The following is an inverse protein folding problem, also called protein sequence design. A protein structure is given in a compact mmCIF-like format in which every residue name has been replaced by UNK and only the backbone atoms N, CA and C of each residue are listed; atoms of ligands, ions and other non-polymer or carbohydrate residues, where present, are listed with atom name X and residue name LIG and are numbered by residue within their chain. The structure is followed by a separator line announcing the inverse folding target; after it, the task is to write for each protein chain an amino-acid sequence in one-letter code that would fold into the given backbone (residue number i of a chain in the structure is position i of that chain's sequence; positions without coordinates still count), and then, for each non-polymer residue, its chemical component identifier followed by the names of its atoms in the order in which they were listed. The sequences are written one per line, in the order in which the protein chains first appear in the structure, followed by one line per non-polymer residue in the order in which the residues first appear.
data_IF_989868860885
#
_entry.id   IF_989868860885
#
_cell.length_a   1.000
_cell.length_b   1.000
_cell.length_c   1.000
_cell.angle_alpha   90.00
_cell.angle_beta   90.00
_cell.angle_gamma   90.00
#
_symmetry.space_group_name_H-M   'P 1'
#
loop_
_entity.id
_entity.type
_entity.pdbx_description
1 polymer ?
#
# COMPACT_ATOMS: atom_id res chain seq x y z
N UNK A 1 71.93 62.46 -43.55
CA UNK A 1 70.59 61.58 -44.50
C UNK A 1 69.75 61.14 -43.59
N UNK A 2 68.22 61.58 -44.19
CA UNK A 2 67.10 61.01 -43.96
C UNK A 2 66.70 60.00 -43.22
N UNK A 3 66.07 60.05 -42.02
CA UNK A 3 64.54 60.72 -41.80
C UNK A 3 63.75 59.29 -42.34
N UNK A 4 63.19 58.04 -41.65
CA UNK A 4 61.45 58.15 -41.51
C UNK A 4 61.53 57.01 -40.92
N UNK A 5 60.54 56.67 -39.39
CA UNK A 5 60.03 55.74 -38.94
C UNK A 5 58.53 55.49 -39.39
N UNK A 6 58.48 53.92 -39.62
CA UNK A 6 57.17 53.67 -39.40
C UNK A 6 56.98 52.44 -38.60
N UNK A 7 56.35 52.81 -37.76
CA UNK A 7 54.78 52.37 -37.31
C UNK A 7 54.39 50.93 -36.70
N UNK A 8 53.96 50.41 -35.39
CA UNK A 8 53.32 50.25 -34.41
C UNK A 8 52.08 49.16 -34.49
N UNK A 9 51.69 48.32 -34.56
CA UNK A 9 50.92 48.06 -33.24
C UNK A 9 50.70 46.85 -32.51
N UNK A 10 49.72 46.12 -31.71
CA UNK A 10 50.19 46.09 -30.08
C UNK A 10 49.50 45.10 -29.16
N UNK A 11 49.53 45.16 -28.34
CA UNK A 11 48.66 43.80 -27.29
C UNK A 11 49.29 43.68 -26.16
N UNK A 12 49.46 44.52 -25.19
CA UNK A 12 48.63 44.52 -24.31
C UNK A 12 48.02 43.71 -23.30
N UNK A 13 48.93 43.56 -22.21
CA UNK A 13 48.71 43.37 -20.88
C UNK A 13 47.66 42.43 -20.60
N UNK A 14 48.36 41.23 -20.21
CA UNK A 14 47.94 40.39 -18.46
C UNK A 14 48.72 39.91 -18.19
N UNK A 15 49.46 40.61 -17.01
CA UNK A 15 49.48 39.99 -15.46
C UNK A 15 50.05 38.09 -15.49
N UNK A 16 50.80 37.91 -14.87
CA UNK A 16 50.85 36.62 -14.19
C UNK A 16 51.98 37.33 -12.89
N UNK A 17 51.99 37.24 -11.94
CA UNK A 17 52.80 37.26 -10.52
C UNK A 17 52.62 36.01 -9.92
N UNK A 18 53.40 34.43 -10.49
CA UNK A 18 53.70 33.78 -10.00
C UNK A 18 54.89 33.23 -9.14
N UNK A 19 54.86 33.64 -7.49
CA UNK A 19 56.02 33.61 -6.65
C UNK A 19 56.72 31.99 -6.80
N UNK A 20 57.96 32.15 -8.23
CA UNK A 20 58.80 31.00 -7.75
C UNK A 20 59.39 30.46 -6.34
N UNK A 21 58.66 28.88 -6.39
CA UNK A 21 59.27 28.65 -5.23
C UNK A 21 60.63 28.06 -5.10
N UNK A 22 61.42 28.08 -4.12
CA UNK A 22 62.88 27.60 -3.97
C UNK A 22 63.22 26.71 -2.93
N UNK A 23 64.15 26.52 -4.03
CA UNK A 23 64.93 25.18 -2.96
C UNK A 23 64.50 25.79 -1.44
N UNK A 24 65.09 26.39 -0.79
CA UNK A 24 65.13 27.15 0.39
C UNK A 24 64.03 27.38 0.94
N UNK A 25 62.83 27.63 0.24
CA UNK A 25 61.72 27.51 0.58
C UNK A 25 61.18 26.19 1.49
N UNK A 26 61.61 25.05 0.67
CA UNK A 26 60.82 23.65 0.80
C UNK A 26 62.14 23.30 2.34
N UNK A 27 63.32 23.70 2.46
CA UNK A 27 64.29 23.89 3.11
C UNK A 27 63.53 24.63 4.55
N UNK A 28 63.20 25.66 4.49
CA UNK A 28 62.30 26.14 5.60
C UNK A 28 60.92 25.43 6.40
N UNK A 29 60.12 25.24 5.03
CA UNK A 29 59.19 24.16 5.36
C UNK A 29 59.69 23.06 6.75
N UNK A 30 60.94 22.50 5.74
CA UNK A 30 61.58 21.35 6.75
C UNK A 30 61.85 21.52 8.05
N UNK A 31 62.80 22.84 7.95
CA UNK A 31 62.90 23.37 10.02
C UNK A 31 61.66 23.71 10.39
N UNK A 32 60.88 24.47 10.15
CA UNK A 32 59.55 24.50 10.79
C UNK A 32 58.95 23.53 11.70
N UNK A 33 59.11 22.61 11.17
CA UNK A 33 58.37 21.08 10.68
C UNK A 33 59.09 20.46 11.78
N UNK A 34 60.20 20.46 12.07
CA UNK A 34 61.50 20.04 13.03
C UNK A 34 62.22 19.00 12.43
N UNK A 35 62.79 19.09 10.85
CA UNK A 35 63.10 17.98 10.11
C UNK A 35 63.87 18.60 8.96
N UNK A 36 64.20 18.30 8.27
CA UNK A 36 65.11 18.75 6.77
C UNK A 36 64.68 18.41 5.53
N UNK A 37 65.25 18.69 4.58
CA UNK A 37 64.72 18.52 3.18
C UNK A 37 66.44 18.06 2.66
N UNK A 38 66.44 16.64 2.43
CA UNK A 38 67.48 16.68 2.19
C UNK A 38 68.29 16.28 0.33
N UNK A 39 67.40 17.08 -0.14
CA UNK A 39 67.16 17.28 -1.77
C UNK A 39 68.20 18.94 -1.94
N UNK A 40 69.46 18.67 -2.98
CA UNK A 40 70.06 19.68 -3.43
C UNK A 40 69.47 20.38 -4.34
N UNK A 41 68.61 19.75 -4.99
CA UNK A 41 68.11 20.73 -6.24
C UNK A 41 66.33 20.86 -6.43
N UNK A 42 65.65 21.45 -6.99
CA UNK A 42 64.56 21.87 -6.66
C UNK A 42 63.92 22.44 -8.47
N UNK A 43 62.93 21.32 -8.67
CA UNK A 43 62.76 21.61 -10.62
C UNK A 43 61.27 22.13 -10.51
N UNK A 44 60.26 21.43 -9.40
CA UNK A 44 59.12 21.86 -9.43
C UNK A 44 58.08 21.18 -8.49
N UNK A 45 56.88 21.45 -8.11
CA UNK A 45 56.45 21.35 -6.97
C UNK A 45 56.17 19.68 -7.01
N UNK A 46 55.64 18.97 -7.78
CA UNK A 46 55.61 17.81 -8.81
C UNK A 46 56.58 16.56 -8.63
N UNK A 47 57.48 16.91 -8.28
CA UNK A 47 58.97 16.34 -8.32
C UNK A 47 59.24 15.91 -6.81
N UNK A 48 59.19 14.65 -6.47
CA UNK A 48 59.54 14.11 -5.17
C UNK A 48 60.83 14.76 -4.41
N UNK A 49 61.04 15.15 -3.32
CA UNK A 49 62.27 15.85 -2.62
C UNK A 49 62.02 14.46 -1.74
N UNK A 50 63.56 14.26 -0.92
CA UNK A 50 63.90 13.64 -0.14
C UNK A 50 63.71 14.51 1.18
N UNK A 51 62.53 14.01 2.56
CA UNK A 51 62.53 14.49 3.93
C UNK A 51 63.00 13.82 4.76
N UNK A 52 63.48 14.68 6.04
CA UNK A 52 63.70 13.87 7.07
C UNK A 52 63.03 14.66 8.35
N UNK A 53 62.71 13.92 9.56
CA UNK A 53 61.87 14.48 10.77
C UNK A 53 62.57 14.73 11.37
N UNK A 54 62.69 15.22 12.41
CA UNK A 54 63.11 14.95 14.08
C UNK A 54 63.53 13.48 14.37
N UNK A 55 62.61 12.69 14.24
CA UNK A 55 62.98 11.73 14.78
C UNK A 55 63.66 10.74 13.68
N UNK A 56 64.27 11.30 12.57
CA UNK A 56 65.61 11.11 11.81
C UNK A 56 64.90 9.72 10.59
N UNK A 57 63.23 9.52 10.68
CA UNK A 57 62.75 8.84 9.89
C UNK A 57 62.70 9.48 8.49
N UNK A 58 63.14 8.93 7.43
CA UNK A 58 63.46 9.34 6.04
C UNK A 58 62.22 9.06 5.08
N UNK A 59 61.94 9.95 3.71
CA UNK A 59 60.78 9.47 2.75
C UNK A 59 61.16 10.51 1.95
N UNK A 60 60.30 10.24 0.80
CA UNK A 60 60.15 10.71 -0.49
C UNK A 60 58.87 10.89 -0.60
N UNK A 61 58.57 12.84 -0.73
CA UNK A 61 57.52 13.59 -0.85
C UNK A 61 56.98 14.51 -1.68
N UNK A 62 56.40 14.70 -2.38
CA UNK A 62 56.50 15.91 -3.25
C UNK A 62 56.27 17.49 -1.94
N UNK A 63 57.16 18.08 -2.93
CA UNK A 63 56.50 19.95 -2.13
C UNK A 63 55.32 19.91 -2.22
N UNK A 64 54.20 19.77 -2.92
CA UNK A 64 53.05 20.25 -2.67
C UNK A 64 51.85 19.30 -1.85
N UNK A 65 52.45 18.30 -1.62
CA UNK A 65 51.92 16.79 -0.68
C UNK A 65 52.40 17.66 0.63
N UNK A 66 53.48 17.78 0.91
CA UNK A 66 54.10 18.35 2.11
C UNK A 66 53.32 19.80 2.58
N UNK A 67 53.04 20.74 1.79
CA UNK A 67 52.63 22.65 1.55
C UNK A 67 51.25 22.22 2.50
N UNK A 68 50.60 21.16 1.62
CA UNK A 68 49.40 20.40 2.03
C UNK A 68 48.74 20.03 3.41
N UNK A 69 50.19 19.38 3.75
CA UNK A 69 50.39 19.07 5.62
C UNK A 69 50.41 17.83 5.79
N UNK A 70 51.11 16.97 4.65
CA UNK A 70 51.45 15.93 4.66
C UNK A 70 52.97 16.05 5.60
N UNK A 71 53.38 15.53 6.36
CA UNK A 71 54.78 14.85 6.61
C UNK A 71 55.16 13.64 7.06
N UNK A 72 55.72 13.16 7.70
CA UNK A 72 56.32 11.96 8.35
C UNK A 72 55.59 10.66 8.65
N UNK A 73 55.04 9.66 7.51
CA UNK A 73 53.94 8.66 7.91
C UNK A 73 54.10 8.07 8.36
N UNK A 74 55.73 7.59 9.21
CA UNK A 74 56.00 6.69 9.98
C UNK A 74 55.60 7.56 11.49
N UNK A 75 55.82 8.99 12.00
CA UNK A 75 55.63 9.44 12.79
C UNK A 75 54.54 9.34 12.71
N UNK A 76 53.40 10.28 12.04
CA UNK A 76 51.74 9.87 12.13
C UNK A 76 51.04 8.76 12.12
N UNK A 77 51.92 6.96 11.73
CA UNK A 77 51.33 6.31 12.33
C UNK A 77 51.66 5.79 13.71
N UNK A 78 52.73 6.45 14.30
CA UNK A 78 53.21 6.05 15.36
C UNK A 78 52.38 6.85 16.29
N UNK A 79 52.13 8.33 16.63
CA UNK A 79 51.21 8.85 16.87
C UNK A 79 49.55 8.16 17.36
N UNK A 80 49.30 7.71 15.79
CA UNK A 80 48.04 6.70 15.95
C UNK A 80 47.84 5.47 16.83
N UNK A 81 49.27 4.84 17.64
CA UNK A 81 49.49 4.17 17.93
C UNK A 81 48.91 3.94 19.23
N UNK A 82 47.69 3.39 19.77
CA UNK A 82 46.63 3.59 20.91
C UNK A 82 47.58 2.76 21.77
N UNK A 83 47.55 3.48 23.19
CA UNK A 83 47.92 2.76 24.55
C UNK A 83 47.09 1.84 24.99
N UNK A 84 47.51 0.42 24.96
CA UNK A 84 46.78 -0.40 25.66
C UNK A 84 45.72 0.00 27.29
N UNK A 85 46.39 1.06 27.57
CA UNK A 85 45.92 1.60 28.99
C UNK A 85 44.63 2.69 28.55
N UNK A 86 44.62 3.52 27.53
CA UNK A 86 43.82 4.56 26.99
C UNK A 86 42.23 3.81 26.45
N UNK A 87 42.93 2.87 25.71
CA UNK A 87 41.48 1.90 25.71
C UNK A 87 40.89 0.92 26.55
N UNK A 88 41.43 0.81 27.53
CA UNK A 88 41.30 0.07 28.97
C UNK A 88 40.29 1.18 29.93
N UNK A 89 40.86 2.53 29.90
CA UNK A 89 40.09 3.29 30.46
C UNK A 89 39.16 3.82 30.01
N UNK A 90 39.19 4.13 28.62
CA UNK A 90 37.55 4.22 27.78
C UNK A 90 36.49 2.87 28.01
N UNK A 91 36.94 1.79 27.67
CA UNK A 91 35.99 0.61 28.42
C UNK A 91 35.24 0.97 29.71
N UNK A 92 36.10 1.58 30.91
CA UNK A 92 35.55 1.54 32.14
C UNK A 92 35.07 2.73 32.17
N UNK A 93 35.15 4.25 31.46
CA UNK A 93 34.29 4.88 31.83
C UNK A 93 32.90 4.99 30.77
N UNK A 94 32.99 3.86 29.98
CA UNK A 94 31.35 2.98 29.80
C UNK A 94 30.92 1.92 29.73
N UNK A 95 31.47 1.65 30.84
CA UNK A 95 30.92 0.44 31.42
C UNK A 95 31.30 -1.01 31.03
N UNK A 96 31.51 -0.56 30.27
CA UNK A 96 32.42 -2.47 29.76
C UNK A 96 33.96 -2.71 29.86
N UNK A 97 34.09 -3.60 29.38
CA UNK A 97 35.68 -4.36 29.76
C UNK A 97 36.14 -4.75 27.97
N UNK A 98 37.60 -4.63 28.46
CA UNK A 98 38.47 -4.76 26.97
C UNK A 98 38.72 -5.67 27.09
N UNK A 99 38.59 -7.57 26.65
CA UNK A 99 39.16 -8.22 26.63
C UNK A 99 40.26 -9.07 25.72
N UNK A 100 40.82 -7.80 24.90
CA UNK A 100 41.95 -7.99 24.33
C UNK A 100 43.18 -8.14 24.88
N UNK A 101 44.59 -8.75 24.91
CA UNK A 101 45.22 -8.60 25.81
C UNK A 101 46.59 -7.69 24.78
N UNK A 102 46.20 -7.41 23.98
CA UNK A 102 47.59 -6.78 23.18
C UNK A 102 46.67 -5.56 22.12
N UNK A 103 47.25 -4.44 22.04
CA UNK A 103 47.04 -3.17 21.19
C UNK A 103 47.43 -3.80 19.86
N UNK A 104 47.09 -3.93 18.65
CA UNK A 104 47.29 -3.75 17.56
C UNK A 104 47.27 -2.15 15.85
N UNK A 105 47.04 -2.43 15.17
CA UNK A 105 47.47 -1.29 14.30
C UNK A 105 45.65 -0.80 14.77
N UNK A 106 45.44 0.35 14.16
CA UNK A 106 44.21 1.02 14.39
C UNK A 106 42.95 0.52 13.56
N UNK A 107 43.04 -0.78 12.90
CA UNK A 107 42.16 -1.23 12.10
C UNK A 107 42.21 -2.65 12.74
N UNK A 108 42.66 -3.04 13.47
CA UNK A 108 42.81 -4.71 14.30
C UNK A 108 41.04 -4.38 14.86
N UNK A 109 40.20 -5.37 14.91
CA UNK A 109 39.40 -5.23 15.87
C UNK A 109 40.06 -6.29 17.02
N UNK A 110 39.46 -5.26 18.07
CA UNK A 110 39.68 -5.54 19.75
C UNK A 110 38.16 -6.38 19.61
N UNK A 111 38.37 -7.21 21.40
CA UNK A 111 37.28 -8.36 21.98
C UNK A 111 36.80 -7.16 22.79
N UNK A 112 35.53 -7.13 23.02
CA UNK A 112 35.42 -6.02 23.85
C UNK A 112 33.95 -6.86 24.52
N UNK A 113 33.36 -6.38 25.83
CA UNK A 113 32.31 -6.83 26.55
C UNK A 113 31.59 -5.82 27.49
N UNK A 114 30.26 -5.82 27.81
CA UNK A 114 29.24 -4.67 27.97
C UNK A 114 29.03 -5.20 29.49
N UNK A 115 28.28 -4.06 29.95
CA UNK A 115 27.77 -4.72 31.67
C UNK A 115 26.92 -5.55 31.28
N UNK A 116 26.42 -5.51 30.45
CA UNK A 116 25.15 -6.62 29.83
C UNK A 116 25.74 -7.88 29.33
N UNK A 117 26.65 -8.39 29.56
CA UNK A 117 27.86 -9.42 29.26
C UNK A 117 27.77 -9.96 27.89
N UNK A 118 27.30 -8.61 27.06
CA UNK A 118 27.30 -8.82 25.53
C UNK A 118 28.79 -8.90 25.07
N UNK A 119 29.05 -9.57 23.97
CA UNK A 119 30.61 -9.68 23.59
C UNK A 119 30.40 -9.56 22.37
N UNK A 120 31.86 -8.44 21.81
CA UNK A 120 31.65 -7.95 20.65
C UNK A 120 33.01 -7.78 19.97
N UNK A 121 33.18 -7.92 18.78
CA UNK A 121 34.41 -7.37 18.28
C UNK A 121 34.63 -6.51 16.86
N UNK A 122 34.99 -5.04 17.56
CA UNK A 122 35.29 -4.03 16.89
C UNK A 122 36.69 -3.25 17.35
N UNK A 123 36.58 -2.38 16.03
CA UNK A 123 37.94 -1.46 15.91
C UNK A 123 38.52 -0.07 17.51
N UNK A 124 38.90 0.33 17.74
CA UNK A 124 38.66 1.02 18.53
C UNK A 124 38.19 2.71 18.01
N UNK A 125 38.65 2.85 16.73
CA UNK A 125 37.74 4.15 16.07
C UNK A 125 36.22 4.03 16.01
N UNK A 126 35.68 2.74 15.90
CA UNK A 126 34.38 2.22 16.04
C UNK A 126 33.57 2.42 17.48
N UNK A 127 34.45 2.04 18.38
CA UNK A 127 34.26 2.51 19.80
C UNK A 127 33.88 3.83 20.05
N UNK A 128 34.75 4.96 19.91
CA UNK A 128 35.49 6.26 19.71
C UNK A 128 33.95 6.82 19.37
N UNK A 129 33.21 6.63 18.28
CA UNK A 129 32.46 6.98 17.61
C UNK A 129 31.38 6.75 18.11
N UNK A 130 31.42 5.94 18.84
CA UNK A 130 29.64 5.63 19.73
C UNK A 130 28.91 4.90 19.66
N UNK A 131 30.12 3.98 18.36
CA UNK A 131 29.35 1.94 17.97
C UNK A 131 29.59 0.95 18.78
N UNK A 132 29.22 1.51 20.66
CA UNK A 132 29.71 0.47 21.89
C UNK A 132 29.04 -1.01 21.27
N UNK A 133 28.18 -1.19 22.22
CA UNK A 133 27.02 -2.68 21.77
C UNK A 133 26.29 -2.91 21.04
N UNK A 134 26.30 -3.22 19.95
CA UNK A 134 24.83 -3.34 18.87
C UNK A 134 24.13 -4.09 19.26
N UNK A 135 24.50 -5.17 20.04
CA UNK A 135 23.19 -5.90 20.65
C UNK A 135 22.31 -5.06 21.82
N UNK A 136 22.82 -4.48 22.99
CA UNK A 136 22.25 -3.52 23.81
C UNK A 136 21.45 -2.69 23.21
N UNK A 137 22.42 -1.91 21.49
CA UNK A 137 21.27 -1.06 21.05
C UNK A 137 20.49 -1.44 20.13
N UNK A 138 20.10 -2.56 19.50
CA UNK A 138 19.09 -3.76 19.23
C UNK A 138 17.95 -4.39 20.49
N UNK A 139 18.45 -4.18 21.61
CA UNK A 139 17.47 -4.82 22.84
C UNK A 139 16.70 -3.61 23.41
N UNK A 140 17.16 -2.23 23.04
CA UNK A 140 16.90 -0.99 23.20
C UNK A 140 15.49 -0.83 22.52
N UNK A 141 15.75 -0.90 21.42
CA UNK A 141 14.81 -0.81 19.88
C UNK A 141 14.01 -2.30 19.90
N UNK A 142 13.98 -3.04 20.68
CA UNK A 142 13.22 -4.04 20.77
C UNK A 142 12.29 -3.99 21.91
N UNK A 143 10.99 -3.39 21.98
CA UNK A 143 10.07 -3.32 23.02
C UNK A 143 10.06 -4.51 24.31
N UNK A 144 9.74 -4.01 25.45
CA UNK A 144 9.66 -5.05 26.57
C UNK A 144 8.84 -5.67 26.69
N UNK A 145 8.52 -6.37 27.64
CA UNK A 145 7.76 -7.20 28.03
C UNK A 145 6.55 -5.85 28.50
N UNK A 146 7.47 -5.09 29.42
CA UNK A 146 6.36 -3.93 30.47
C UNK A 146 5.54 -3.32 29.54
N UNK A 147 6.15 -2.97 28.09
CA UNK A 147 5.60 -2.25 27.34
C UNK A 147 4.56 -3.10 26.75
N UNK A 148 4.43 -4.05 26.85
CA UNK A 148 3.79 -5.02 26.21
C UNK A 148 2.06 -5.00 27.19
N UNK A 149 2.68 -4.95 28.98
CA UNK A 149 1.64 -4.94 29.84
C UNK A 149 1.14 -3.74 29.34
N UNK A 150 1.82 -2.38 29.53
CA UNK A 150 1.32 -1.14 29.36
C UNK A 150 0.08 -1.09 28.20
N UNK A 151 0.56 -1.43 27.12
CA UNK A 151 -0.18 -1.81 25.67
C UNK A 151 -1.58 -2.83 26.49
N UNK A 152 -1.58 -3.28 26.90
CA UNK A 152 -2.87 -4.15 26.92
C UNK A 152 -3.53 -3.40 28.10
N UNK A 153 -3.24 -3.03 29.60
CA UNK A 153 -3.74 -1.82 30.03
C UNK A 153 -4.27 -0.87 29.90
N UNK A 154 -3.56 -0.08 28.90
CA UNK A 154 -4.20 0.95 27.95
C UNK A 154 -5.44 0.29 27.33
N UNK A 155 -5.45 -0.60 26.96
CA UNK A 155 -6.69 -1.14 25.94
C UNK A 155 -7.44 -1.61 26.94
N UNK A 156 -7.48 -1.65 28.13
CA UNK A 156 -8.47 -2.28 29.12
C UNK A 156 -8.37 -3.65 29.20
N UNK A 157 -7.02 -4.39 29.53
CA UNK A 157 -7.13 -6.12 29.34
C UNK A 157 -5.34 -6.25 29.97
N UNK A 158 -5.14 -7.48 29.52
CA UNK A 158 -3.85 -7.91 30.55
C UNK A 158 -3.06 -8.42 29.11
N UNK A 159 -1.86 -8.39 29.02
CA UNK A 159 -0.65 -9.01 28.07
C UNK A 159 -0.64 -10.11 29.30
N UNK A 160 -0.64 -11.53 28.72
CA UNK A 160 -0.33 -12.73 30.04
C UNK A 160 1.17 -13.95 29.54
N UNK A 161 1.35 -13.47 28.59
CA UNK A 161 2.93 -13.84 28.66
C UNK A 161 3.81 -12.89 29.38
N UNK A 162 4.75 -14.27 29.69
CA UNK A 162 6.31 -13.32 31.18
C UNK A 162 7.14 -13.07 29.99
N UNK A 163 7.18 -13.04 28.79
CA UNK A 163 8.81 -12.85 28.19
C UNK A 163 8.40 -12.04 26.71
N UNK A 164 8.54 -11.06 26.23
CA UNK A 164 8.43 -10.70 24.93
C UNK A 164 9.96 -11.00 24.01
N UNK A 165 9.79 -11.79 23.03
CA UNK A 165 11.11 -12.71 22.06
C UNK A 165 11.30 -11.57 21.25
N UNK A 166 10.21 -10.79 19.94
CA UNK A 166 10.27 -9.97 18.92
C UNK A 166 8.75 -9.66 18.52
N UNK A 167 8.58 -8.84 17.43
CA UNK A 167 7.56 -8.34 17.43
C UNK A 167 6.71 -9.28 16.49
N UNK A 168 7.46 -10.22 15.57
CA UNK A 168 6.73 -10.98 15.08
C UNK A 168 6.20 -12.73 15.76
N UNK A 169 6.33 -12.81 17.12
CA UNK A 169 6.16 -13.66 18.04
C UNK A 169 4.87 -13.32 18.84
N UNK A 170 3.92 -14.50 18.70
CA UNK A 170 2.62 -14.32 19.03
C UNK A 170 2.54 -14.28 20.89
N UNK A 171 2.23 -12.87 21.53
CA UNK A 171 1.62 -13.19 23.19
C UNK A 171 0.44 -13.26 23.20
N UNK A 172 0.30 -14.12 24.45
CA UNK A 172 -1.35 -14.44 24.74
C UNK A 172 -1.95 -12.98 25.63
N UNK A 173 -3.29 -12.48 25.26
CA UNK A 173 -3.43 -11.21 25.71
C UNK A 173 -5.21 -11.69 26.33
N UNK A 174 -5.81 -11.28 26.96
CA UNK A 174 -7.10 -10.78 27.62
C UNK A 174 -7.50 -9.75 27.39
N UNK A 175 -8.67 -9.62 26.93
CA UNK A 175 -9.48 -8.09 27.52
C UNK A 175 -10.44 -7.84 28.50
N UNK A 176 -10.92 -6.97 29.14
CA UNK A 176 -11.81 -6.55 30.03
C UNK A 176 -13.22 -7.46 30.23
N UNK A 177 -13.72 -8.23 29.14
CA UNK A 177 -14.77 -9.15 28.87
C UNK A 177 -14.39 -10.26 29.40
N UNK A 178 -12.55 -11.12 29.74
CA UNK A 178 -12.05 -11.87 29.64
C UNK A 178 -11.77 -12.92 28.50
N UNK A 179 -12.36 -12.80 27.52
CA UNK A 179 -11.38 -13.28 26.24
C UNK A 179 -9.89 -13.40 26.01
N UNK A 180 -9.91 -14.41 25.64
CA UNK A 180 -8.24 -14.70 25.58
C UNK A 180 -7.82 -15.33 23.98
N UNK A 181 -7.28 -14.35 23.92
CA UNK A 181 -6.28 -15.10 22.34
C UNK A 181 -5.23 -14.67 22.03
N UNK A 182 -4.13 -15.42 21.32
CA UNK A 182 -2.86 -15.39 21.02
C UNK A 182 -2.67 -14.28 19.12
N UNK A 183 -2.12 -13.37 19.79
CA UNK A 183 -1.63 -12.02 18.64
C UNK A 183 -0.50 -11.49 18.65
N UNK A 184 0.35 -11.34 17.63
CA UNK A 184 1.74 -10.08 17.70
C UNK A 184 1.19 -8.68 18.17
N UNK A 185 2.07 -8.63 18.83
CA UNK A 185 1.62 -7.04 19.23
C UNK A 185 1.41 -5.59 18.16
N UNK A 186 1.83 -6.05 17.42
CA UNK A 186 1.12 -4.89 16.02
C UNK A 186 -0.11 -4.77 15.38
N UNK A 187 -0.56 -6.75 15.84
CA UNK A 187 -2.03 -6.43 15.60
C UNK A 187 -3.01 -6.24 16.71
N UNK A 188 -2.68 -6.18 17.72
CA UNK A 188 -3.04 -5.79 18.97
C UNK A 188 -3.50 -4.55 19.06
N UNK A 189 -2.21 -3.77 18.43
CA UNK A 189 -2.13 -2.43 18.17
C UNK A 189 -3.06 -1.57 17.31
N UNK A 190 -3.50 -2.63 16.51
CA UNK A 190 -4.83 -2.01 15.02
C UNK A 190 -6.23 -2.89 15.62
N UNK A 191 -6.34 -4.05 15.77
CA UNK A 191 -7.19 -4.66 16.29
C UNK A 191 -7.47 -5.35 17.66
N UNK A 192 -7.63 -4.58 19.03
CA UNK A 192 -7.25 -5.40 20.26
C UNK A 192 -8.38 -6.76 20.34
N UNK A 193 -9.45 -7.34 20.51
CA UNK A 193 -9.93 -8.48 20.99
C UNK A 193 -10.62 -8.34 19.26
N UNK A 194 -10.31 -10.08 18.81
CA UNK A 194 -11.22 -10.47 17.70
C UNK A 194 -12.72 -10.61 18.44
N UNK A 195 -12.87 -11.43 19.15
CA UNK A 195 -14.52 -11.87 19.61
C UNK A 195 -15.28 -10.51 19.74
N UNK A 196 -14.53 -9.54 20.77
CA UNK A 196 -15.39 -8.41 21.26
C UNK A 196 -15.76 -7.70 19.69
N UNK A 197 -14.57 -7.39 18.85
CA UNK A 197 -14.66 -7.01 17.55
C UNK A 197 -16.12 -7.37 16.88
N UNK A 198 -15.54 -8.98 16.42
CA UNK A 198 -17.17 -9.48 16.35
C UNK A 198 -18.12 -9.60 16.32
N UNK A 199 -18.20 -9.34 17.78
CA UNK A 199 -20.05 -9.12 18.87
C UNK A 199 -20.34 -7.85 18.36
N UNK A 200 -19.45 -6.63 18.47
CA UNK A 200 -19.78 -4.96 18.02
C UNK A 200 -20.15 -5.39 16.27
N UNK A 201 -19.57 -5.82 15.76
CA UNK A 201 -19.94 -5.77 14.39
C UNK A 201 -21.50 -6.90 13.95
N UNK A 202 -21.58 -7.79 14.80
CA UNK A 202 -22.98 -8.47 14.95
C UNK A 202 -24.22 -7.46 14.55
N UNK A 203 -24.56 -7.53 13.19
CA UNK A 203 -26.15 -7.18 13.39
C UNK A 203 -27.12 -7.67 13.90
N UNK A 204 -27.61 -6.84 14.89
CA UNK A 204 -28.41 -7.60 15.95
C UNK A 204 -29.91 -8.20 15.32
N UNK A 205 -30.70 -8.75 16.29
CA UNK A 205 -31.57 -9.58 15.49
C UNK A 205 -32.48 -8.44 15.55
N UNK A 206 -31.99 -7.05 15.90
CA UNK A 206 -33.20 -5.73 16.32
C UNK A 206 -33.47 -5.58 14.44
N UNK A 207 -31.56 -5.53 14.28
CA UNK A 207 -31.84 -5.28 12.77
C UNK A 207 -32.47 -5.97 11.75
N UNK A 208 -32.74 -7.47 12.08
CA UNK A 208 -33.24 -8.44 11.17
C UNK A 208 -34.94 -7.78 11.47
N UNK A 209 -35.33 -7.96 12.79
CA UNK A 209 -36.17 -7.25 12.91
C UNK A 209 -37.07 -5.93 12.38
N UNK A 210 -36.60 -4.99 12.22
CA UNK A 210 -36.41 -3.74 11.92
C UNK A 210 -36.49 -4.15 9.84
N UNK A 211 -35.54 -4.74 9.51
CA UNK A 211 -35.43 -4.89 7.73
C UNK A 211 -36.84 -5.80 8.19
N UNK A 212 -37.31 -6.40 8.64
CA UNK A 212 -39.08 -7.25 8.59
C UNK A 212 -40.26 -6.10 8.45
N UNK A 213 -40.20 -5.32 9.47
CA UNK A 213 -40.83 -3.88 9.42
C UNK A 213 -41.08 -3.40 8.21
N UNK A 214 -39.64 -2.70 7.87
CA UNK A 214 -39.59 -2.25 6.74
C UNK A 214 -40.61 -2.66 5.31
N UNK A 215 -40.85 -4.11 5.74
CA UNK A 215 -40.93 -4.83 4.46
C UNK A 215 -42.48 -5.01 4.53
N UNK A 216 -43.23 -4.32 5.67
CA UNK A 216 -44.52 -4.88 6.01
C UNK A 216 -44.75 -6.07 6.84
N UNK A 217 -43.74 -6.42 7.81
CA UNK A 217 -43.94 -7.80 8.40
C UNK A 217 -43.06 -7.63 9.61
N UNK A 218 -42.63 -9.26 9.85
CA UNK A 218 -41.69 -9.54 11.26
C UNK A 218 -40.83 -10.52 11.10
N UNK A 219 -39.79 -10.54 11.24
CA UNK A 219 -39.11 -11.31 12.30
C UNK A 219 -39.37 -12.24 13.48
N UNK A 220 -39.68 -13.39 13.22
CA UNK A 220 -40.18 -14.22 14.31
C UNK A 220 -39.21 -14.78 15.29
N UNK A 221 -37.85 -14.75 14.78
CA UNK A 221 -36.68 -15.32 15.57
C UNK A 221 -36.54 -14.34 16.56
N UNK A 222 -35.94 -14.77 17.90
CA UNK A 222 -35.47 -13.76 19.02
C UNK A 222 -33.78 -14.34 18.65
N UNK A 223 -33.34 -15.06 18.10
CA UNK A 223 -31.65 -15.15 18.11
C UNK A 223 -31.15 -14.59 16.94
N UNK A 224 -30.27 -13.83 16.53
CA UNK A 224 -29.60 -13.70 15.51
C UNK A 224 -28.16 -14.34 15.44
N UNK A 225 -27.68 -15.09 14.71
CA UNK A 225 -26.40 -16.08 15.25
C UNK A 225 -25.53 -15.39 14.20
N UNK A 226 -25.94 -15.33 12.91
CA UNK A 226 -25.16 -14.81 11.41
C UNK A 226 -25.98 -14.91 10.18
N UNK A 227 -25.70 -14.55 9.36
CA UNK A 227 -26.15 -14.31 7.65
C UNK A 227 -26.79 -15.38 7.19
N UNK A 228 -25.70 -16.80 7.51
CA UNK A 228 -26.40 -17.79 7.15
C UNK A 228 -27.27 -18.69 7.94
N UNK A 229 -27.69 -18.30 9.49
CA UNK A 229 -28.83 -19.22 9.83
C UNK A 229 -29.84 -18.88 9.50
N UNK A 230 -30.56 -19.79 8.64
CA UNK A 230 -32.52 -19.40 8.78
C UNK A 230 -32.66 -18.61 9.84
N UNK A 231 -33.36 -17.36 9.51
CA UNK A 231 -34.65 -16.63 10.51
C UNK A 231 -35.69 -16.88 9.82
N UNK A 232 -37.21 -17.06 10.88
CA UNK A 232 -38.42 -17.32 10.32
C UNK A 232 -39.11 -15.69 10.65
N UNK A 233 -39.94 -15.55 9.22
CA UNK A 233 -40.19 -14.05 8.94
C UNK A 233 -41.71 -14.29 8.57
N UNK A 234 -42.30 -13.56 8.47
CA UNK A 234 -44.27 -13.13 8.62
C UNK A 234 -44.11 -12.07 7.95
N UNK A 235 -45.22 -11.89 7.33
CA UNK A 235 -45.30 -11.08 6.17
C UNK A 235 -46.75 -10.22 6.43
N UNK A 236 -47.41 -9.24 5.70
CA UNK A 236 -48.89 -8.69 6.18
C UNK A 236 -49.34 -9.20 6.22
N UNK A 237 -49.52 -10.34 5.20
CA UNK A 237 -50.96 -10.99 5.02
C UNK A 237 -50.49 -12.25 6.11
N UNK A 238 -50.34 -12.71 6.85
CA UNK A 238 -49.40 -13.63 7.81
C UNK A 238 -48.99 -15.28 7.02
N UNK A 239 -48.54 -15.36 6.00
CA UNK A 239 -47.38 -16.15 5.48
C UNK A 239 -46.32 -15.98 6.34
N UNK A 240 -45.91 -17.17 6.79
CA UNK A 240 -44.69 -17.57 7.69
C UNK A 240 -43.59 -18.32 7.07
N UNK A 241 -42.53 -18.19 6.70
CA UNK A 241 -41.37 -19.06 6.03
C UNK A 241 -39.94 -18.95 6.85
N UNK A 242 -38.96 -19.66 6.69
CA UNK A 242 -37.48 -20.00 6.52
C UNK A 242 -36.94 -19.19 5.91
N UNK A 243 -36.14 -18.10 5.90
CA UNK A 243 -35.19 -17.72 5.20
C UNK A 243 -33.53 -17.33 5.79
N UNK A 244 -32.87 -17.33 5.05
CA UNK A 244 -31.03 -16.27 5.18
C UNK A 244 -31.58 -15.05 5.56
N UNK A 245 -31.01 -14.45 6.06
CA UNK A 245 -30.64 -12.98 6.30
C UNK A 245 -30.32 -12.52 5.06
N UNK A 246 -29.31 -12.64 4.18
CA UNK A 246 -28.81 -12.50 3.21
C UNK A 246 -29.68 -12.48 2.33
N UNK A 247 -30.16 -13.60 1.97
CA UNK A 247 -31.71 -13.45 0.57
C UNK A 247 -32.22 -12.82 1.28
N UNK A 248 -32.87 -12.42 2.44
CA UNK A 248 -33.79 -11.24 2.55
C UNK A 248 -33.38 -9.59 2.45
N UNK A 249 -32.04 -9.01 2.94
CA UNK A 249 -31.32 -8.18 2.52
C UNK A 249 -31.18 -8.19 0.89
N UNK A 250 -30.81 -9.27 0.40
CA UNK A 250 -31.29 -8.93 -1.40
C UNK A 250 -32.59 -8.66 -1.93
N UNK A 251 -33.74 -8.78 -1.26
CA UNK A 251 -34.99 -8.59 -1.47
C UNK A 251 -35.63 -9.68 -1.92
N UNK A 252 -35.59 -10.69 -1.45
CA UNK A 252 -36.81 -12.03 -1.35
C UNK A 252 -37.45 -11.78 -0.16
N UNK A 253 -38.76 -12.02 -0.54
CA UNK A 253 -39.63 -11.90 0.69
C UNK A 253 -40.35 -12.86 0.78
N UNK A 254 -41.79 -13.02 1.03
CA UNK A 254 -42.57 -13.89 0.93
C UNK A 254 -43.22 -14.45 -0.37
N UNK A 255 -42.52 -15.79 -0.57
CA UNK A 255 -43.10 -16.52 -2.25
C UNK A 255 -44.52 -16.43 -2.31
N UNK A 256 -45.21 -16.57 -1.36
CA UNK A 256 -46.95 -16.61 -1.67
C UNK A 256 -47.14 -15.95 -2.20
N UNK A 257 -47.05 -14.38 -1.85
CA UNK A 257 -47.54 -13.00 -1.79
C UNK A 257 -46.52 -12.77 -3.21
N UNK A 258 -45.42 -13.10 -3.57
CA UNK A 258 -45.33 -13.47 -4.99
C UNK A 258 -46.16 -13.75 -5.84
N UNK A 259 -46.19 -15.27 -5.78
CA UNK A 259 -47.33 -16.31 -6.70
C UNK A 259 -48.63 -15.70 -6.82
N UNK A 260 -49.12 -14.92 -5.20
CA UNK A 260 -50.44 -13.80 -5.81
C UNK A 260 -50.58 -13.32 -6.55
N UNK A 261 -49.33 -12.33 -6.91
CA UNK A 261 -49.45 -11.15 -7.80
C UNK A 261 -48.50 -11.78 -9.14
N UNK A 262 -48.07 -12.68 -9.16
CA UNK A 262 -48.20 -13.63 -10.42
C UNK A 262 -49.13 -13.74 -11.10
N UNK A 263 -49.84 -14.59 -10.78
CA UNK A 263 -51.21 -15.15 -10.66
C UNK A 263 -52.14 -13.71 -10.99
N UNK A 264 -52.35 -12.95 -10.58
CA UNK A 264 -53.08 -11.50 -11.02
C UNK A 264 -52.86 -11.03 -12.04
N UNK A 265 -51.18 -11.02 -12.38
CA UNK A 265 -50.74 -10.35 -13.96
C UNK A 265 -51.17 -11.35 -14.80
N UNK A 266 -51.30 -12.99 -14.37
CA UNK A 266 -51.28 -14.09 -16.29
C UNK A 266 -53.04 -13.72 -16.28
N UNK A 267 -54.09 -13.49 -15.22
CA UNK A 267 -55.18 -13.34 -15.35
C UNK A 267 -55.91 -11.76 -16.00
N UNK A 268 -55.12 -10.41 -15.73
CA UNK A 268 -54.89 -9.11 -16.70
C UNK A 268 -54.91 -9.77 -18.13
N UNK A 269 -53.69 -10.56 -18.49
CA UNK A 269 -53.28 -10.85 -19.78
C UNK A 269 -54.15 -11.26 -20.58
N UNK A 270 -55.08 -12.51 -19.76
CA UNK A 270 -55.85 -13.13 -20.54
C UNK A 270 -57.07 -12.30 -20.48
N UNK A 271 -57.57 -11.45 -19.64
CA UNK A 271 -58.88 -10.65 -19.99
C UNK A 271 -58.33 -10.02 -21.18
N UNK A 272 -57.41 -9.21 -21.28
CA UNK A 272 -56.93 -8.22 -22.72
C UNK A 272 -57.06 -8.87 -23.56
N UNK A 273 -56.63 -9.95 -24.06
CA UNK A 273 -56.76 -11.05 -25.19
C UNK A 273 -58.16 -11.39 -25.09
N UNK A 274 -59.03 -11.61 -24.04
CA UNK A 274 -60.22 -11.53 -24.56
C UNK A 274 -61.31 -10.33 -25.50
N UNK A 275 -60.43 -9.08 -24.49
CA UNK A 275 -61.36 -7.74 -25.30
C UNK A 275 -61.30 -7.82 -26.79
N UNK A 276 -60.10 -8.43 -26.98
CA UNK A 276 -59.38 -8.05 -28.81
C UNK A 276 -60.04 -9.53 -29.79
N UNK A 277 -60.59 -10.34 -29.01
CA UNK A 277 -61.22 -11.44 -29.58
C UNK A 277 -60.25 -12.46 -29.81
N UNK A 278 -59.27 -12.86 -28.95
CA UNK A 278 -58.14 -13.81 -28.80
C UNK A 278 -58.01 -14.46 -27.51
N UNK A 279 -57.21 -14.91 -27.42
CA UNK A 279 -57.12 -16.10 -25.98
C UNK A 279 -55.41 -15.49 -25.36
N UNK A 280 -54.87 -15.76 -24.83
CA UNK A 280 -53.53 -15.68 -24.30
C UNK A 280 -53.64 -17.30 -23.76
N UNK A 281 -52.53 -17.77 -24.02
CA UNK A 281 -52.51 -19.27 -24.24
C UNK A 281 -51.88 -19.51 -22.95
N UNK A 282 -50.54 -18.98 -22.47
CA UNK A 282 -49.66 -18.85 -21.25
C UNK A 282 -50.50 -18.99 -20.02
N UNK A 283 -49.88 -20.02 -18.86
CA UNK A 283 -50.32 -20.07 -17.86
C UNK A 283 -50.30 -19.31 -16.97
N UNK A 284 -48.36 -18.73 -17.45
CA UNK A 284 -47.56 -18.08 -16.29
C UNK A 284 -47.28 -16.99 -16.65
N UNK A 285 -47.15 -16.11 -15.57
CA UNK A 285 -46.54 -14.67 -15.95
C UNK A 285 -45.67 -14.19 -14.87
N UNK A 286 -44.31 -13.65 -15.73
CA UNK A 286 -43.20 -13.72 -15.16
C UNK A 286 -43.00 -12.24 -14.69
N UNK A 287 -43.12 -11.25 -15.69
CA UNK A 287 -43.33 -9.97 -15.96
C UNK A 287 -43.24 -9.63 -17.50
N UNK A 288 -43.52 -8.17 -17.64
CA UNK A 288 -44.06 -7.39 -18.61
C UNK A 288 -43.10 -7.97 -19.57
N UNK A 289 -42.07 -8.34 -19.75
CA UNK A 289 -40.83 -8.40 -20.64
C UNK A 289 -40.57 -9.20 -21.30
N UNK A 290 -41.22 -11.39 -20.19
CA UNK A 290 -41.30 -12.17 -20.41
C UNK A 290 -42.17 -12.44 -21.54
N UNK A 291 -42.00 -13.20 -22.10
CA UNK A 291 -43.12 -13.35 -23.50
C UNK A 291 -44.22 -14.79 -23.17
N UNK A 292 -45.33 -13.68 -23.65
CA UNK A 292 -46.34 -14.76 -23.57
C UNK A 292 -46.86 -15.08 -24.70
N UNK A 293 -47.48 -16.73 -25.10
CA UNK A 293 -48.29 -16.90 -25.86
C UNK A 293 -50.00 -16.46 -26.15
N UNK A 294 -49.92 -15.92 -27.63
CA UNK A 294 -51.23 -15.19 -27.82
C UNK A 294 -51.73 -16.24 -29.09
N UNK A 295 -53.00 -15.85 -28.82
CA UNK A 295 -54.01 -16.74 -30.39
C UNK A 295 -55.25 -15.38 -30.41
N UNK A 296 -55.31 -14.98 -31.92
CA UNK A 296 -56.18 -14.09 -32.18
C UNK A 296 -57.52 -14.69 -32.95
N UNK A 297 -58.46 -14.32 -33.05
CA UNK A 297 -59.90 -14.83 -33.37
C UNK A 297 -59.59 -15.71 -34.67
N UNK A 298 -58.73 -15.40 -35.46
CA UNK A 298 -58.50 -15.89 -36.85
C UNK A 298 -57.93 -16.96 -37.07
N UNK A 299 -57.50 -17.40 -35.45
CA UNK A 299 -56.61 -18.39 -34.73
C UNK A 299 -54.98 -18.48 -35.16
N UNK A 300 -54.54 -17.02 -35.77
CA UNK A 300 -52.79 -17.65 -35.69
C UNK A 300 -52.33 -17.25 -34.19
N UNK A 301 -50.89 -18.14 -34.10
CA UNK A 301 -50.55 -17.96 -32.59
C UNK A 301 -49.87 -17.25 -33.05
N UNK A 302 -48.94 -16.51 -32.21
CA UNK A 302 -47.46 -15.73 -32.00
C UNK A 302 -47.28 -15.61 -30.43
N UNK A 303 -45.83 -15.22 -30.63
CA UNK A 303 -45.41 -14.77 -29.43
C UNK A 303 -44.94 -13.39 -28.89
N UNK A 304 -45.49 -12.79 -27.97
CA UNK A 304 -45.62 -11.39 -27.59
C UNK A 304 -45.25 -11.08 -26.37
N UNK A 305 -44.54 -9.89 -25.81
CA UNK A 305 -44.23 -9.54 -24.74
C UNK A 305 -45.86 -8.68 -24.25
N UNK A 306 -46.12 -9.13 -22.77
CA UNK A 306 -46.98 -8.44 -22.23
C UNK A 306 -46.98 -6.83 -22.35
N UNK A 307 -46.07 -6.10 -22.39
CA UNK A 307 -45.42 -4.47 -22.70
C UNK A 307 -46.10 -4.00 -24.13
N UNK A 308 -46.04 -4.86 -25.24
CA UNK A 308 -46.32 -4.72 -26.58
C UNK A 308 -48.16 -4.95 -26.23
N UNK A 309 -48.45 -6.11 -26.38
CA UNK A 309 -49.97 -5.83 -26.30
C UNK A 309 -50.91 -4.85 -25.33
N UNK A 310 -50.14 -4.37 -23.81
CA UNK A 310 -50.88 -3.44 -23.49
C UNK A 310 -50.87 -2.09 -24.68
N UNK A 311 -49.53 -2.31 -25.01
CA UNK A 311 -49.12 -0.54 -25.89
C UNK A 311 -49.71 -0.74 -27.20
N UNK A 312 -50.80 -1.77 -27.64
CA UNK A 312 -51.70 -1.83 -28.69
C UNK A 312 -51.41 -2.55 -29.68
N UNK A 313 -50.01 -3.31 -29.75
CA UNK A 313 -50.02 -4.32 -30.37
C UNK A 313 -50.38 -5.25 -30.87
N UNK A 314 -51.07 -5.96 -31.71
CA UNK A 314 -51.85 -7.15 -31.83
C UNK A 314 -50.89 -8.43 -32.47
N UNK A 315 -51.99 -9.53 -33.22
CA UNK A 315 -51.77 -10.10 -34.44
C UNK A 315 -51.05 -9.56 -35.33
N UNK A 316 -49.75 -10.15 -35.47
CA UNK A 316 -48.90 -9.26 -36.97
C UNK A 316 -48.97 -9.82 -37.99
N UNK A 317 -49.55 -11.16 -37.87
CA UNK A 317 -50.34 -11.87 -39.47
C UNK A 317 -51.59 -11.01 -39.46
N UNK A 318 -52.58 -10.99 -38.94
CA UNK A 318 -53.69 -10.21 -39.06
C UNK A 318 -52.94 -8.72 -39.62
N UNK A 319 -52.46 -7.49 -38.81
CA UNK A 319 -51.95 -6.72 -39.14
C UNK A 319 -51.23 -6.81 -40.61
N UNK A 320 -50.53 -7.82 -40.99
CA UNK A 320 -50.25 -7.74 -42.68
C UNK A 320 -50.86 -7.84 -43.36
N UNK A 321 -52.02 -8.99 -43.33
CA UNK A 321 -52.83 -9.43 -44.13
C UNK A 321 -53.77 -7.54 -44.18
N UNK A 322 -54.09 -7.14 -43.46
CA UNK A 322 -55.12 -5.81 -43.31
C UNK A 322 -54.03 -4.88 -44.41
N UNK A 323 -52.84 -4.72 -44.14
CA UNK A 323 -51.95 -3.70 -44.96
C UNK A 323 -52.38 -4.19 -46.33
N UNK A 324 -52.14 -5.08 -46.94
CA UNK A 324 -52.05 -6.11 -47.89
C UNK A 324 -53.39 -5.61 -49.08
N UNK A 325 -54.40 -6.35 -48.02
CA UNK A 325 -55.89 -5.57 -48.77
C UNK A 325 -56.22 -4.27 -49.01
N UNK A 326 -55.63 -2.95 -48.27
CA UNK A 326 -55.19 -1.40 -48.40
C UNK A 326 -54.65 -1.50 -49.33
N UNK A 327 -53.54 -2.05 -49.59
CA UNK A 327 -52.71 -1.73 -50.92
C UNK A 327 -53.39 -2.23 -52.40
N UNK A 328 -54.12 -3.34 -52.63
CA UNK A 328 -54.65 -3.86 -53.14
C UNK A 328 -55.84 -2.82 -53.83
N UNK A 329 -56.92 -2.25 -52.63
CA UNK A 329 -57.92 -1.63 -53.08
C UNK A 329 -57.45 -0.04 -53.34
N UNK A 330 -56.24 0.50 -52.82
CA UNK A 330 -55.65 1.42 -53.52
C UNK A 330 -55.12 1.56 -54.51
N UNK A 331 -54.53 0.30 -55.05
CA UNK A 331 -53.60 0.54 -56.33
C UNK A 331 -54.93 -0.23 -57.29
N UNK A 332 -55.68 -0.42 -56.95
CA UNK A 332 -57.44 -0.61 -57.79
C UNK A 332 -58.08 0.69 -58.14
N UNK A 333 -58.17 1.53 -57.09
CA UNK A 333 -58.83 3.11 -57.12
C UNK A 333 -57.58 3.65 -58.32
N UNK A 334 -56.10 3.74 -58.15
CA UNK A 334 -55.28 4.41 -59.08
C UNK A 334 -55.29 4.23 -60.46
N UNK A 335 -56.32 2.79 -60.52
CA UNK A 335 -55.83 1.71 -62.06
C UNK A 335 -57.25 2.46 -62.63
N UNK A 336 -58.65 2.36 -61.70
CA UNK A 336 -59.63 2.82 -62.36
C UNK A 336 -59.86 4.59 -62.15
N UNK A 337 -58.99 5.62 -62.00
CA UNK A 337 -58.40 7.08 -62.20
C UNK A 337 -58.23 6.98 -63.61
N UNK A 338 -57.22 6.20 -64.07
CA UNK A 338 -56.41 6.18 -65.18
C UNK A 338 -56.77 5.89 -66.23
N UNK A 339 -58.37 5.15 -65.96
CA UNK A 339 -59.11 4.03 -67.60
C UNK A 339 -60.24 5.03 -68.06
N UNK A 340 -60.60 5.99 -67.38
CA UNK A 340 -61.92 7.09 -67.79
C UNK A 340 -61.38 8.16 -69.09
N UNK A 341 -61.71 7.54 -70.14
CA UNK A 341 -61.09 7.80 -71.68
C UNK A 341 -62.18 9.43 -71.01
N UNK A 342 -61.34 10.55 -71.39
CA UNK A 342 -62.37 11.95 -71.93
C UNK A 342 -63.16 11.76 -73.03
N UNK A 343 -64.47 11.65 -72.48
CA UNK A 343 -65.31 11.92 -73.79
C UNK A 343 -65.71 13.33 -73.76
N UNK A 344 -65.09 13.97 -74.61
CA UNK A 344 -65.63 15.53 -75.02
C UNK A 344 -67.07 15.71 -75.40
#
# INVERSE_FOLDING_TARGET
MTSIKKITYPGLEAQNNQRRLTLEEMQAIARERGGLCLSDSYLNIDTPLQWQCAQLHRWRATPNSVKRGTWCSICYRGSQRQSLEELQDLAQQKGAELLSKRTGSYLEKLRWRCAHNHTWQATASQIRAGNWCQQCYYDSMRGNIEAMHALAAAKGGYCLSPIYIDAVTHLQWQCAVGHIWLAKPATVTTRWCPICGFDRKRLGIEKMQELARQRGGHCLSEVYKNNVTCLTWQCAKGHTWQAKPVHVQRGHWCHECYLEKVRAGISEMQEIAQMRGGLCLSDTYINLKSPLNWQCIEGHIWEAKPEHIRNGSWCPECQRIGRDLKKKLDTKKKKKRFSMPNLL
#
